data_IF_711857387211
#
_entry.id   IF_711857387211
#
_cell.length_a   1.000
_cell.length_b   1.000
_cell.length_c   1.000
_cell.angle_alpha   90.00
_cell.angle_beta   90.00
_cell.angle_gamma   90.00
#
_symmetry.space_group_name_H-M   'P 1'
#
loop_
_entity.id
_entity.type
_entity.pdbx_description
1 polymer ?
#
# COMPACT_ATOMS: atom_id res chain seq x y z
N UNK A 1 -27.79 23.33 -27.11
CA UNK A 1 -28.06 22.10 -27.34
C UNK A 1 -26.89 22.17 -28.62
N UNK A 2 -25.97 21.67 -28.01
CA UNK A 2 -24.19 20.95 -29.22
C UNK A 2 -23.60 20.03 -28.45
N UNK A 3 -24.29 18.58 -28.71
CA UNK A 3 -23.25 18.01 -28.31
C UNK A 3 -22.00 17.14 -29.09
N UNK A 4 -20.60 16.88 -28.48
CA UNK A 4 -20.06 15.48 -29.05
C UNK A 4 -18.93 15.58 -29.14
N UNK A 5 -18.18 15.20 -27.90
CA UNK A 5 -16.72 14.43 -27.90
C UNK A 5 -16.55 13.81 -28.82
N UNK A 6 -15.72 13.83 -29.64
CA UNK A 6 -15.00 12.53 -31.06
C UNK A 6 -13.86 12.00 -30.50
N UNK A 7 -12.95 11.76 -29.65
CA UNK A 7 -12.03 11.48 -28.81
C UNK A 7 -11.24 10.43 -29.96
N UNK A 8 -9.91 10.58 -30.60
CA UNK A 8 -9.62 9.88 -31.63
C UNK A 8 -9.22 8.61 -30.92
N UNK A 9 -9.37 7.59 -31.34
CA UNK A 9 -8.68 6.30 -31.33
C UNK A 9 -7.26 6.67 -32.31
N UNK A 10 -6.10 6.42 -31.55
CA UNK A 10 -4.79 6.41 -32.54
C UNK A 10 -4.24 4.69 -32.58
N UNK A 11 -4.44 3.87 -32.96
CA UNK A 11 -4.02 2.65 -33.71
C UNK A 11 -2.52 2.80 -33.99
N UNK A 12 -2.15 1.85 -33.76
CA UNK A 12 -0.54 1.61 -33.85
C UNK A 12 0.75 2.31 -32.79
N UNK A 13 0.76 1.71 -31.50
CA UNK A 13 2.05 1.54 -31.34
C UNK A 13 1.94 0.67 -29.99
N UNK A 14 2.19 -0.38 -30.35
CA UNK A 14 2.81 -1.74 -29.15
C UNK A 14 3.17 -1.22 -27.93
N UNK A 15 2.83 -0.35 -26.96
CA UNK A 15 2.88 0.16 -25.57
C UNK A 15 3.37 -0.63 -24.34
N UNK A 16 4.22 -0.67 -24.20
CA UNK A 16 4.93 -1.00 -22.89
C UNK A 16 4.03 -1.18 -21.93
N UNK A 17 2.92 0.22 -21.88
CA UNK A 17 2.43 0.90 -20.97
C UNK A 17 0.67 -0.03 -20.92
N UNK A 18 0.12 -0.72 -22.00
CA UNK A 18 -0.52 -1.27 -21.71
C UNK A 18 -0.23 -2.38 -21.41
N UNK A 19 0.97 -2.96 -21.61
CA UNK A 19 1.27 -4.32 -20.64
C UNK A 19 1.71 -5.01 -19.77
N UNK A 20 2.14 -3.16 -19.53
CA UNK A 20 2.66 -2.80 -17.74
C UNK A 20 1.21 -2.95 -17.06
N UNK A 21 0.07 -2.20 -17.70
CA UNK A 21 -1.14 -2.18 -16.97
C UNK A 21 -1.96 -3.62 -16.85
N UNK A 22 -1.90 -4.44 -18.11
CA UNK A 22 -2.43 -5.74 -18.00
C UNK A 22 -1.59 -6.73 -17.02
N UNK A 23 -0.66 -6.62 -16.97
CA UNK A 23 0.39 -7.07 -15.91
C UNK A 23 0.13 -6.86 -14.43
N UNK A 24 -0.24 -5.49 -14.15
CA UNK A 24 -0.46 -5.12 -12.55
C UNK A 24 -1.51 -5.40 -12.37
N UNK A 25 -2.76 -5.06 -13.56
CA UNK A 25 -4.10 -5.63 -13.31
C UNK A 25 -4.41 -7.03 -13.08
N UNK A 26 -3.66 -7.73 -13.13
CA UNK A 26 -3.43 -9.48 -13.06
C UNK A 26 -3.32 -9.85 -11.72
N UNK A 27 -1.62 -9.19 -11.57
CA UNK A 27 -0.99 -9.14 -10.11
C UNK A 27 -2.01 -8.74 -8.75
N UNK A 28 -2.44 -7.86 -9.11
CA UNK A 28 -3.29 -6.67 -7.95
C UNK A 28 -4.66 -7.21 -7.88
N UNK A 29 -5.29 -7.83 -8.66
CA UNK A 29 -6.61 -7.72 -9.24
C UNK A 29 -7.91 -9.16 -9.37
N UNK A 30 -6.70 -10.26 -10.43
CA UNK A 30 -7.28 -10.96 -11.46
C UNK A 30 -6.54 -12.22 -11.05
N UNK A 31 -5.57 -12.17 -10.25
CA UNK A 31 -4.88 -13.57 -9.67
C UNK A 31 -5.18 -14.65 -8.50
N UNK A 32 -5.88 -15.69 -9.11
CA UNK A 32 -6.66 -16.63 -8.31
C UNK A 32 -6.21 -16.64 -6.46
N UNK A 33 -5.00 -16.65 -6.95
CA UNK A 33 -4.33 -16.68 -5.13
C UNK A 33 -4.48 -15.47 -4.58
N UNK A 34 -5.20 -14.43 -4.99
CA UNK A 34 -4.76 -13.21 -4.15
C UNK A 34 -6.76 -13.76 -3.41
N UNK A 35 -6.08 -13.56 -2.09
CA UNK A 35 -6.78 -13.36 -0.95
C UNK A 35 -7.98 -12.16 -0.76
N UNK A 36 -8.84 -12.14 -1.63
CA UNK A 36 -10.32 -10.87 -1.54
C UNK A 36 -10.72 -10.90 0.04
N UNK A 37 -10.53 -9.71 0.57
CA UNK A 37 -11.35 -9.53 1.92
C UNK A 37 -10.34 -9.08 2.85
N UNK A 38 -10.96 -8.87 4.32
CA UNK A 38 -9.82 -7.73 5.35
C UNK A 38 -8.86 -8.54 5.73
N UNK A 39 -7.53 -8.03 6.15
CA UNK A 39 -6.60 -8.45 6.44
C UNK A 39 -7.25 -8.92 8.37
N UNK A 40 -6.90 -9.92 8.35
CA UNK A 40 -6.67 -10.22 9.69
C UNK A 40 -5.64 -9.39 10.79
N UNK A 41 -6.11 -9.92 12.46
CA UNK A 41 -5.11 -9.48 13.18
C UNK A 41 -3.42 -9.77 13.34
N UNK A 42 -3.47 -10.72 12.74
CA UNK A 42 -2.57 -11.12 13.10
C UNK A 42 -1.51 -10.89 11.87
N UNK A 43 -2.15 -10.97 10.49
CA UNK A 43 -1.13 -9.42 8.95
C UNK A 43 -1.36 -8.59 9.58
N UNK A 44 -2.22 -8.02 10.57
CA UNK A 44 -1.70 -6.59 10.50
C UNK A 44 -0.58 -6.39 11.79
N UNK A 45 -0.40 -6.98 12.26
CA UNK A 45 0.79 -7.13 13.56
C UNK A 45 1.76 -7.33 13.12
N UNK A 46 2.01 -8.18 12.56
CA UNK A 46 3.09 -9.28 10.94
C UNK A 46 3.79 -7.58 10.10
N UNK A 47 2.70 -6.82 9.60
CA UNK A 47 2.97 -5.82 8.83
C UNK A 47 3.51 -4.69 9.69
N UNK A 48 2.84 -4.20 11.15
CA UNK A 48 3.46 -3.36 11.78
C UNK A 48 5.45 -3.84 12.26
N UNK A 49 5.32 -4.77 12.77
CA UNK A 49 6.78 -5.64 12.94
C UNK A 49 7.13 -5.64 11.77
N UNK A 50 7.02 -5.89 10.77
CA UNK A 50 8.26 -5.99 9.38
C UNK A 50 8.60 -4.72 9.27
N UNK A 51 6.97 -3.61 9.04
CA UNK A 51 7.52 -2.23 8.77
C UNK A 51 8.29 -1.44 10.12
N UNK A 52 8.08 -2.02 11.09
CA UNK A 52 9.69 -1.26 12.19
C UNK A 52 11.15 -1.91 12.04
N UNK A 53 10.99 -3.20 11.17
CA UNK A 53 12.14 -3.28 10.75
C UNK A 53 12.58 -2.69 9.52
N UNK A 54 12.15 -3.01 8.21
CA UNK A 54 12.21 -2.95 6.84
C UNK A 54 11.61 -1.40 6.55
N UNK A 55 10.90 -0.48 6.96
CA UNK A 55 10.26 0.52 6.85
C UNK A 55 9.33 0.47 5.76
N UNK A 56 9.05 1.48 4.78
CA UNK A 56 8.60 1.72 3.53
C UNK A 56 8.48 0.49 2.63
N UNK A 57 9.53 -0.94 2.36
CA UNK A 57 9.75 -1.69 1.58
C UNK A 57 8.68 -2.58 1.65
N UNK A 58 7.49 -1.86 0.85
CA UNK A 58 6.23 -2.92 0.47
C UNK A 58 6.61 -4.31 -0.36
N UNK A 59 7.08 -4.19 -1.38
CA UNK A 59 7.86 -5.89 -2.09
C UNK A 59 8.24 -6.55 -0.98
N UNK A 60 9.13 -6.43 0.20
CA UNK A 60 9.82 -7.43 0.74
C UNK A 60 8.51 -7.77 2.23
N UNK A 61 7.73 -6.83 2.68
CA UNK A 61 6.92 -7.34 3.65
C UNK A 61 5.76 -7.96 2.99
N UNK A 62 5.38 -7.74 1.55
CA UNK A 62 4.57 -8.79 0.50
C UNK A 62 5.25 -9.90 0.67
N UNK A 63 6.58 -10.33 0.54
CA UNK A 63 6.75 -11.25 0.06
C UNK A 63 6.62 -12.82 1.56
N UNK A 64 6.29 -12.02 2.28
CA UNK A 64 5.76 -12.67 3.73
C UNK A 64 5.19 -12.60 4.06
N UNK A 65 4.05 -11.89 2.96
CA UNK A 65 2.32 -12.10 3.12
C UNK A 65 1.49 -13.17 2.15
N UNK A 66 1.68 -14.32 2.31
CA UNK A 66 1.11 -15.19 0.47
C UNK A 66 -0.21 -14.94 0.61
N UNK A 67 -0.42 -14.22 -0.75
CA UNK A 67 -1.36 -14.26 -1.17
C UNK A 67 -2.21 -12.54 -0.82
N UNK A 68 -1.41 -11.63 -0.56
CA UNK A 68 -1.05 -10.24 -0.50
C UNK A 68 -0.16 -9.29 -1.24
N UNK A 69 -0.72 -8.35 -1.74
CA UNK A 69 0.33 -7.60 -2.59
C UNK A 69 0.92 -6.12 -1.75
N UNK A 70 2.15 -5.97 -1.95
CA UNK A 70 2.63 -4.57 -1.77
C UNK A 70 1.92 -3.54 -1.78
N UNK A 71 1.09 -3.47 -2.64
CA UNK A 71 -0.22 -2.36 -2.92
C UNK A 71 -1.15 -2.51 -1.56
N UNK A 72 -2.00 -3.76 -1.39
CA UNK A 72 -2.70 -3.68 -0.40
C UNK A 72 -2.40 -3.96 0.49
N UNK A 73 -1.14 -3.72 1.25
CA UNK A 73 0.12 -3.84 2.78
C UNK A 73 0.42 -2.01 2.57
N UNK A 74 0.46 -1.65 1.75
CA UNK A 74 0.23 0.13 1.47
C UNK A 74 -0.52 0.82 1.99
N UNK A 75 -1.92 0.23 1.32
CA UNK A 75 -3.41 0.50 1.63
C UNK A 75 -3.61 0.62 3.15
N UNK A 76 -3.40 -0.50 3.42
CA UNK A 76 -3.82 -1.08 4.84
C UNK A 76 -3.06 -0.09 5.90
N UNK A 77 -1.75 0.41 5.72
CA UNK A 77 -1.06 0.98 6.13
C UNK A 77 -1.71 2.42 6.50
N UNK A 78 -1.63 2.95 4.80
CA UNK A 78 -1.86 4.56 5.24
C UNK A 78 -3.52 4.60 5.79
N UNK A 79 -4.44 3.42 5.71
CA UNK A 79 -5.90 4.11 5.69
C UNK A 79 -6.47 3.51 7.39
N UNK A 80 -5.56 1.93 7.68
CA UNK A 80 -5.70 2.07 9.75
C UNK A 80 -4.81 2.43 10.16
N UNK A 81 -3.30 1.68 9.82
CA UNK A 81 -2.49 0.92 11.02
C UNK A 81 -1.69 2.38 11.38
N UNK A 82 -1.93 3.74 10.46
CA UNK A 82 -1.14 5.03 10.51
C UNK A 82 -2.39 5.99 11.45
N UNK A 83 -3.15 5.45 11.39
CA UNK A 83 -4.55 6.13 12.52
C UNK A 83 -4.07 5.74 13.85
N UNK A 84 -3.97 4.27 14.04
CA UNK A 84 -4.08 3.60 15.24
C UNK A 84 -2.66 4.18 15.72
N UNK A 85 -1.53 3.47 15.39
CA UNK A 85 -0.04 4.34 15.67
C UNK A 85 -0.47 5.22 16.27
N UNK A 86 -1.22 6.70 15.58
CA UNK A 86 -0.95 7.78 16.01
C UNK A 86 -2.04 8.11 17.26
N UNK A 87 -3.13 7.61 17.35
CA UNK A 87 -3.88 7.47 18.48
C UNK A 87 -3.21 6.62 19.55
N UNK A 88 -2.16 5.71 19.46
CA UNK A 88 -1.47 5.12 20.10
C UNK A 88 -0.68 6.23 20.98
N UNK A 89 -0.53 7.06 20.26
CA UNK A 89 1.19 8.24 20.60
C UNK A 89 2.21 7.65 20.20
N UNK A 90 2.14 6.92 18.83
CA UNK A 90 3.53 6.12 18.42
C UNK A 90 3.73 7.08 16.92
N UNK A 91 4.69 7.58 16.64
CA UNK A 91 5.22 7.84 14.90
C UNK A 91 4.94 6.82 14.80
N UNK A 92 3.75 7.00 13.36
CA UNK A 92 4.18 5.36 12.58
C UNK A 92 5.73 5.06 11.77
N UNK A 93 5.85 6.66 11.44
CA UNK A 93 7.42 5.84 10.29
C UNK A 93 8.79 5.56 11.19
N UNK A 94 8.78 6.37 12.35
CA UNK A 94 10.03 5.76 13.18
C UNK A 94 9.51 4.83 14.60
N UNK A 95 8.40 4.51 14.71
CA UNK A 95 7.80 3.55 15.73
C UNK A 95 8.23 3.74 17.64
N UNK A 96 8.17 5.13 17.15
CA UNK A 96 9.06 6.04 18.61
C UNK A 96 7.64 6.76 19.24
N UNK A 97 7.49 6.24 20.39
CA UNK A 97 6.36 7.21 21.39
C UNK A 97 6.54 8.80 20.66
N UNK A 98 5.63 9.55 20.45
CA UNK A 98 5.48 10.98 19.76
C UNK A 98 6.05 12.01 20.90
N UNK A 99 5.96 11.49 22.00
CA UNK A 99 6.46 12.18 23.58
C UNK A 99 7.94 12.26 23.43
N UNK A 100 8.92 11.33 23.00
CA UNK A 100 10.03 11.66 22.85
C UNK A 100 10.64 12.59 21.73
N UNK A 101 9.64 12.71 20.96
CA UNK A 101 9.74 13.61 19.72
C UNK A 101 9.29 14.95 19.83
N UNK A 102 8.57 15.43 21.15
CA UNK A 102 8.29 16.57 21.23
C UNK A 102 9.16 16.75 22.25
N UNK A 103 10.04 16.38 23.22
CA UNK A 103 11.19 16.80 24.17
C UNK A 103 11.99 17.23 23.34
N UNK A 104 12.51 16.39 22.03
CA UNK A 104 13.66 16.90 21.49
C UNK A 104 13.42 17.80 20.75
N UNK A 105 12.17 18.74 20.54
CA UNK A 105 12.02 19.74 19.72
C UNK A 105 11.97 21.22 21.19
N UNK A 106 12.24 21.23 22.34
CA UNK A 106 11.63 22.16 23.25
C UNK A 106 13.50 22.67 24.26
N UNK A 107 14.57 21.60 23.66
CA UNK A 107 15.91 21.83 23.76
C UNK A 107 16.52 22.77 22.86
#
# INVERSE_FOLDING_TARGET
>A
MAMAAGALFPNSLGSKDVERSCRLRWINYLRPDLKRGAFSQDEEDLIIELHAVLGNRWSQIAAQLPGRTDNEIKNLWNSCIKKKLRQKGIDPNTHKPLYLRLERNRN
#
